data_IF_919937683844
#
_entry.id   IF_919937683844
#
_cell.length_a   1.000
_cell.length_b   1.000
_cell.length_c   1.000
_cell.angle_alpha   90.00
_cell.angle_beta   90.00
_cell.angle_gamma   90.00
#
_symmetry.space_group_name_H-M   'P 1'
#
loop_
_entity.id
_entity.type
_entity.pdbx_description
1 polymer ?
#
# COMPACT_ATOMS: atom_id res chain seq x y z
N UNK A 1 -0.50 -18.93 -13.43
CA UNK A 1 0.59 -17.67 -14.59
C UNK A 1 0.65 -16.34 -13.78
N UNK A 2 1.84 -15.84 -13.18
CA UNK A 2 1.74 -14.27 -12.68
C UNK A 2 1.11 -13.42 -13.62
N UNK A 3 0.58 -12.30 -13.61
CA UNK A 3 0.09 -11.65 -14.45
C UNK A 3 0.98 -10.39 -14.93
N UNK A 4 2.53 -10.36 -14.46
CA UNK A 4 2.88 -9.60 -14.93
C UNK A 4 2.97 -8.11 -14.64
N UNK A 5 1.88 -7.54 -14.38
CA UNK A 5 1.23 -6.31 -14.06
C UNK A 5 1.93 -5.73 -12.88
N UNK A 6 2.85 -5.89 -11.59
CA UNK A 6 3.44 -5.66 -10.59
C UNK A 6 4.72 -5.19 -10.97
N UNK A 7 5.43 -4.99 -12.19
CA UNK A 7 6.34 -4.20 -13.08
C UNK A 7 6.19 -2.92 -12.88
N UNK A 8 5.10 -2.50 -13.91
CA UNK A 8 4.64 -1.23 -14.10
C UNK A 8 3.57 -0.41 -13.47
N UNK A 9 3.69 -1.32 -11.71
CA UNK A 9 3.10 -0.03 -10.71
C UNK A 9 3.84 0.14 -10.05
N UNK A 10 3.79 2.10 -9.76
CA UNK A 10 4.80 2.61 -8.92
C UNK A 10 4.45 2.17 -7.69
N UNK A 11 5.24 1.42 -6.87
CA UNK A 11 4.94 1.15 -5.39
C UNK A 11 5.92 1.39 -4.81
N UNK A 12 6.06 1.76 -3.80
CA UNK A 12 6.85 2.02 -2.43
C UNK A 12 7.69 1.57 -2.08
N UNK A 13 8.58 1.63 -1.57
CA UNK A 13 9.53 0.44 -0.76
C UNK A 13 9.96 1.26 0.31
N UNK A 14 10.17 0.71 1.55
CA UNK A 14 10.44 1.07 2.88
C UNK A 14 11.46 0.08 3.14
N UNK A 15 13.14 0.72 3.77
CA UNK A 15 13.77 0.05 4.20
C UNK A 15 13.38 0.31 6.21
N UNK A 16 13.01 -1.20 6.53
CA UNK A 16 12.75 -1.27 7.57
C UNK A 16 13.72 -1.40 8.76
N UNK A 17 14.89 -1.77 8.37
CA UNK A 17 16.29 -1.76 8.89
C UNK A 17 16.82 -1.19 9.21
N UNK A 18 17.13 0.23 8.09
CA UNK A 18 17.34 1.34 8.54
C UNK A 18 16.31 2.27 9.51
N UNK A 19 14.75 2.25 9.44
CA UNK A 19 14.43 2.54 9.78
C UNK A 19 14.37 2.38 11.63
N UNK A 20 13.93 1.16 11.97
CA UNK A 20 14.36 0.27 13.38
C UNK A 20 16.28 1.28 14.17
N UNK A 21 16.76 1.28 12.94
CA UNK A 21 18.24 1.52 13.16
C UNK A 21 18.49 3.01 13.99
N UNK A 22 17.44 3.95 13.28
CA UNK A 22 17.80 5.41 13.09
C UNK A 22 16.76 5.93 14.18
N UNK A 23 16.37 5.20 14.85
CA UNK A 23 15.42 5.97 16.00
C UNK A 23 14.00 5.69 15.59
N UNK A 24 13.64 4.91 14.48
CA UNK A 24 12.13 5.35 13.99
C UNK A 24 11.25 3.84 14.52
N UNK A 25 11.68 3.12 15.83
CA UNK A 25 10.65 2.29 16.24
C UNK A 25 9.08 2.58 16.58
N UNK A 26 8.93 3.96 16.94
CA UNK A 26 7.42 4.49 17.05
C UNK A 26 7.25 4.64 16.01
N UNK A 27 7.61 4.91 15.11
CA UNK A 27 7.05 5.53 13.05
C UNK A 27 6.68 4.09 12.62
N UNK A 28 7.46 3.23 12.83
CA UNK A 28 7.24 1.82 12.13
C UNK A 28 6.02 1.07 12.15
N UNK A 29 4.94 1.15 13.03
CA UNK A 29 4.09 0.77 12.68
C UNK A 29 2.87 1.58 11.58
N UNK A 30 2.82 2.87 11.99
CA UNK A 30 2.65 3.65 10.97
C UNK A 30 3.06 4.19 9.89
N UNK A 31 4.43 3.74 9.75
CA UNK A 31 4.98 3.75 7.98
C UNK A 31 4.40 2.55 7.42
N UNK A 32 4.57 1.56 7.77
CA UNK A 32 4.02 0.39 7.17
C UNK A 32 2.80 0.02 6.88
N UNK A 33 1.75 1.24 7.94
CA UNK A 33 0.26 1.16 7.68
C UNK A 33 0.13 1.75 6.65
N UNK A 34 0.67 2.98 6.24
CA UNK A 34 0.94 3.83 5.25
C UNK A 34 1.43 3.79 3.79
N UNK A 35 2.50 2.84 4.29
CA UNK A 35 2.83 2.09 3.32
C UNK A 35 1.80 1.29 2.22
N UNK A 36 1.36 0.26 3.50
CA UNK A 36 0.43 -0.80 2.79
C UNK A 36 -1.06 -0.44 2.25
N UNK A 37 -1.27 1.06 2.66
CA UNK A 37 -2.35 1.59 2.19
C UNK A 37 -2.39 2.38 0.71
N UNK A 38 -0.85 2.66 0.41
CA UNK A 38 -0.26 3.46 -0.75
C UNK A 38 -0.11 2.21 -2.07
N UNK A 39 0.43 1.14 -1.33
CA UNK A 39 0.62 0.47 -2.24
C UNK A 39 -0.33 -1.21 -2.79
N UNK A 40 -1.02 -0.95 -1.86
CA UNK A 40 -2.75 -1.58 -2.05
C UNK A 40 -3.67 -1.19 -2.71
N UNK A 41 -3.31 0.57 -2.66
CA UNK A 41 -4.39 1.35 -3.44
C UNK A 41 -4.27 1.27 -5.12
N UNK A 42 -2.92 0.85 -5.00
CA UNK A 42 -2.33 0.71 -6.74
C UNK A 42 -2.67 -0.43 -7.18
N UNK A 43 -2.45 -1.93 -6.57
CA UNK A 43 -3.06 -2.89 -6.61
C UNK A 43 -4.38 -2.95 -7.12
N UNK A 44 -5.35 -1.99 -5.61
CA UNK A 44 -6.77 -2.03 -6.37
C UNK A 44 -7.25 -1.79 -7.40
N UNK A 45 -6.48 -0.36 -8.13
CA UNK A 45 -6.74 -0.19 -9.39
C UNK A 45 -6.28 -0.71 -11.01
N UNK A 46 -4.92 -1.30 -10.42
CA UNK A 46 -4.65 -2.70 -11.19
C UNK A 46 -5.10 -4.04 -11.47
N UNK A 47 -5.36 -4.57 -10.10
CA UNK A 47 -5.76 -5.64 -10.20
C UNK A 47 -7.29 -5.94 -10.08
N UNK A 48 -7.98 -7.51 -10.46
CA UNK A 48 -9.11 -7.63 -10.48
C UNK A 48 -10.02 -7.83 -9.10
N UNK A 49 -10.98 -7.40 -8.89
CA UNK A 49 -11.57 -7.39 -7.11
C UNK A 49 -11.32 -9.18 -7.27
N UNK A 50 -11.70 -10.19 -7.89
CA UNK A 50 -10.84 -11.51 -7.76
C UNK A 50 -9.77 -11.46 -7.17
N UNK A 51 -8.79 -10.88 -7.32
CA UNK A 51 -7.66 -11.16 -7.08
C UNK A 51 -7.60 -10.43 -5.42
N UNK A 52 -7.88 -9.93 -5.38
CA UNK A 52 -8.23 -9.43 -3.61
C UNK A 52 -8.92 -10.65 -3.09
N UNK A 53 -10.10 -11.48 -3.29
CA UNK A 53 -10.74 -12.50 -2.70
C UNK A 53 -9.65 -13.60 -2.52
N UNK A 54 -8.66 -14.15 -3.57
CA UNK A 54 -8.16 -15.25 -3.63
C UNK A 54 -6.75 -15.33 -2.99
N UNK A 55 -5.89 -13.79 -2.85
CA UNK A 55 -5.44 -13.08 -1.67
C UNK A 55 -5.41 -13.53 -0.38
N UNK A 56 -6.82 -13.69 -0.07
CA UNK A 56 -7.54 -13.10 1.38
C UNK A 56 -7.13 -11.99 1.83
N UNK A 57 -7.51 -10.87 1.00
CA UNK A 57 -7.66 -8.97 1.35
C UNK A 57 -9.11 -8.97 0.86
N UNK A 58 -10.10 -10.09 1.34
CA UNK A 58 -11.74 -9.38 1.46
C UNK A 58 -11.89 -9.94 3.28
N UNK A 59 -11.46 -8.89 4.21
CA UNK A 59 -12.16 -8.72 5.11
C UNK A 59 -13.31 -8.72 5.72
N UNK A 60 -14.64 -8.79 4.43
CA UNK A 60 -15.95 -8.45 4.55
C UNK A 60 -16.06 -9.65 4.14
N UNK A 61 -15.39 -11.12 3.91
CA UNK A 61 -15.54 -12.24 3.26
C UNK A 61 -17.17 -13.24 4.16
N UNK A 62 -17.57 -12.83 5.43
CA UNK A 62 -18.55 -13.18 5.47
C UNK A 62 -19.63 -12.10 5.53
N UNK A 63 -19.89 -12.05 4.69
CA UNK A 63 -20.47 -10.67 4.39
C UNK A 63 -21.29 -10.81 2.89
N UNK A 64 -22.33 -10.63 2.68
CA UNK A 64 -23.20 -10.55 1.30
C UNK A 64 -22.52 -9.64 0.20
N UNK A 65 -22.26 -10.07 -1.04
CA UNK A 65 -21.37 -9.82 -1.66
C UNK A 65 -21.50 -8.46 -1.68
N UNK A 66 -22.75 -7.49 -2.30
CA UNK A 66 -23.15 -6.22 -2.37
C UNK A 66 -22.12 -4.92 -1.37
N UNK A 67 -22.17 -5.93 0.00
CA UNK A 67 -21.43 -5.44 1.06
C UNK A 67 -19.85 -5.41 0.99
N UNK A 68 -19.08 -6.46 0.41
CA UNK A 68 -17.99 -6.48 0.07
C UNK A 68 -18.02 -5.57 -1.41
N UNK A 69 -18.51 -5.72 -2.47
CA UNK A 69 -18.53 -5.07 -3.57
C UNK A 69 -18.36 -3.34 -3.30
N UNK A 70 -18.97 -2.77 -2.26
CA UNK A 70 -19.36 -1.33 -1.76
C UNK A 70 -18.29 -1.09 -1.06
N UNK A 71 -17.53 -2.08 -0.29
CA UNK A 71 -16.29 -1.71 0.99
C UNK A 71 -15.08 -2.11 -0.23
N UNK A 72 -15.10 -2.79 -1.54
CA UNK A 72 -13.85 -2.61 -1.89
C UNK A 72 -13.96 -0.87 -3.26
N UNK A 73 -15.01 -0.87 -3.76
CA UNK A 73 -15.17 0.35 -4.22
C UNK A 73 -14.93 1.74 -3.38
N UNK A 74 -15.50 1.67 -2.15
CA UNK A 74 -14.76 2.77 -1.45
C UNK A 74 -13.62 3.27 -0.69
N UNK A 75 -12.76 1.72 -0.96
CA UNK A 75 -11.28 1.43 -0.77
C UNK A 75 -10.62 1.83 -2.07
N UNK A 76 -11.06 1.46 -3.24
CA UNK A 76 -10.67 2.08 -4.44
C UNK A 76 -10.50 3.47 -4.26
N UNK A 77 -11.70 4.50 -4.18
CA UNK A 77 -12.05 5.83 -4.11
C UNK A 77 -11.04 6.35 -3.11
N UNK A 78 -11.24 5.70 -2.14
CA UNK A 78 -10.31 6.66 -0.70
C UNK A 78 -8.89 6.56 -0.94
N UNK A 79 -8.33 5.24 -1.75
CA UNK A 79 -6.73 4.87 -1.84
C UNK A 79 -6.65 6.36 -2.92
N UNK A 80 -7.03 6.56 -3.95
CA UNK A 80 -7.06 7.24 -5.22
C UNK A 80 -7.17 8.98 -4.71
N UNK A 81 -7.83 8.97 -3.71
CA UNK A 81 -8.02 10.35 -3.26
C UNK A 81 -6.66 10.80 -1.73
N UNK A 82 -6.44 10.23 -1.58
CA UNK A 82 -5.27 9.79 -0.47
C UNK A 82 -4.44 10.04 -0.67
N UNK A 83 -3.84 9.25 -1.91
CA UNK A 83 -2.40 8.93 -2.66
C UNK A 83 -1.20 9.76 -2.37
N UNK A 84 -1.50 10.90 -2.45
CA UNK A 84 -0.47 11.65 -2.59
C UNK A 84 -0.57 11.89 -1.46
N UNK A 85 -1.32 12.51 -0.21
CA UNK A 85 -1.31 11.73 1.66
C UNK A 85 -0.05 11.54 2.05
N UNK A 86 -0.39 9.67 1.22
CA UNK A 86 0.18 8.56 1.57
C UNK A 86 1.73 8.73 1.11
N UNK A 87 1.92 9.24 -0.13
CA UNK A 87 3.38 9.62 -0.74
C UNK A 87 3.88 10.81 0.36
N UNK A 88 3.49 12.00 0.23
CA UNK A 88 4.18 12.99 1.04
C UNK A 88 4.17 12.09 2.86
N UNK A 89 3.63 11.49 3.30
CA UNK A 89 3.57 11.02 4.55
C UNK A 89 5.08 10.28 4.68
N UNK A 90 5.45 9.01 3.38
CA UNK A 90 6.39 8.55 3.15
C UNK A 90 7.75 9.17 3.37
N UNK A 91 7.65 10.15 2.45
CA UNK A 91 8.65 11.22 1.96
C UNK A 91 9.13 11.90 2.72
N UNK A 92 8.41 12.39 3.88
CA UNK A 92 8.63 13.04 5.05
C UNK A 92 9.26 11.87 5.97
N UNK A 93 8.71 10.65 5.91
CA UNK A 93 9.76 9.57 6.77
C UNK A 93 11.29 9.21 6.36
N UNK A 94 11.37 9.60 4.78
CA UNK A 94 12.49 9.29 4.60
C UNK A 94 13.20 10.29 4.78
N UNK A 95 12.91 11.77 4.64
CA UNK A 95 13.85 13.09 4.91
C UNK A 95 13.89 13.10 6.88
N UNK A 96 13.26 12.18 7.51
CA UNK A 96 13.22 12.59 8.88
C UNK A 96 14.41 11.40 9.42
N UNK A 97 14.23 10.59 8.95
CA UNK A 97 14.87 9.23 9.22
C UNK A 97 16.42 9.00 7.93
N UNK A 98 16.42 9.60 7.48
CA UNK A 98 17.49 9.28 5.76
C UNK A 98 17.48 7.61 6.20
N UNK A 99 16.24 7.32 5.44
CA UNK A 99 16.35 5.87 5.41
C UNK A 99 16.04 5.82 3.89
N UNK A 100 16.18 4.80 3.39
CA UNK A 100 15.53 4.41 1.68
C UNK A 100 13.80 4.18 1.59
N UNK A 101 13.54 5.02 1.68
CA UNK A 101 11.80 5.13 1.04
C UNK A 101 11.30 5.63 0.26
N UNK A 102 10.99 5.51 -1.04
CA UNK A 102 10.63 6.16 -1.80
C UNK A 102 10.14 5.07 -2.92
N UNK A 103 9.81 5.70 -4.43
CA UNK A 103 8.99 4.56 -5.23
C UNK A 103 9.79 3.66 -5.84
N UNK A 104 9.76 2.26 -5.64
CA UNK A 104 10.67 1.30 -6.49
C UNK A 104 10.92 1.26 -7.53
N UNK A 105 11.97 1.79 -8.22
CA UNK A 105 12.89 1.80 -9.19
C UNK A 105 13.25 0.42 -9.64
N UNK A 106 12.71 -0.53 -10.74
CA UNK A 106 13.13 -1.57 -11.06
C UNK A 106 14.79 -1.90 -11.33
N UNK A 107 15.87 -2.39 -11.17
CA UNK A 107 16.84 -2.63 -11.87
C UNK A 107 16.77 -3.52 -12.53
#
# INVERSE_FOLDING_TARGET
MFSGRIRDIPLYELDVGGLLRNGGKQAFPYTEFVLSMYNLGFLADALLARVFRDCGLDFDRWYPLHRRLLGTARFAVASRRDRERHRRTLDTVRERFDIRCGPLVQA
#
